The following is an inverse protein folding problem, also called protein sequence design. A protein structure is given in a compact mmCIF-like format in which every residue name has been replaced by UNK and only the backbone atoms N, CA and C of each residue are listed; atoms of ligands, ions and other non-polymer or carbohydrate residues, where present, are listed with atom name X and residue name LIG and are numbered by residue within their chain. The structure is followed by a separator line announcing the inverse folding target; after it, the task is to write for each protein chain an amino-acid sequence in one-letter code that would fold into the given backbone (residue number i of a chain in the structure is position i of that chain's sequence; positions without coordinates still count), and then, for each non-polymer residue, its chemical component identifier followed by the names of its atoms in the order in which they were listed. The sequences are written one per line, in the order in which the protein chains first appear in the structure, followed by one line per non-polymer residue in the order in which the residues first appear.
data_IF_017699642295
#
_entry.id   IF_017699642295
#
_cell.length_a   1.000
_cell.length_b   1.000
_cell.length_c   1.000
_cell.angle_alpha   90.00
_cell.angle_beta   90.00
_cell.angle_gamma   90.00
#
_symmetry.space_group_name_H-M   'P 1'
#
loop_
_entity.id
_entity.type
_entity.pdbx_description
1 polymer ?
#
# COMPACT_ATOMS: atom_id res chain seq x y z
N UNK A 1 0.57 -28.07 45.74
CA UNK A 1 -0.28 -27.91 44.53
C UNK A 1 0.17 -27.15 43.98
N UNK A 2 1.70 -26.94 43.05
CA UNK A 2 2.08 -26.17 42.36
C UNK A 2 1.57 -25.45 40.95
N UNK A 3 0.92 -24.27 41.08
CA UNK A 3 0.93 -23.64 39.68
C UNK A 3 1.49 -23.00 39.39
N UNK A 4 2.45 -23.76 38.17
CA UNK A 4 3.40 -23.08 37.45
C UNK A 4 3.74 -24.20 36.39
N UNK A 5 2.46 -23.55 35.30
CA UNK A 5 2.89 -24.16 33.84
C UNK A 5 2.53 -23.20 32.94
N UNK A 6 3.71 -22.44 31.97
CA UNK A 6 3.39 -22.20 30.88
C UNK A 6 2.80 -20.69 30.71
N UNK A 7 4.03 -20.01 30.72
CA UNK A 7 4.50 -18.24 29.69
C UNK A 7 3.71 -18.87 28.38
N UNK A 8 2.41 -19.30 27.96
CA UNK A 8 2.03 -19.68 26.58
C UNK A 8 1.57 -18.40 25.58
N UNK A 9 2.87 -18.29 24.83
CA UNK A 9 1.99 -16.77 24.40
C UNK A 9 0.56 -17.12 23.53
N UNK A 10 0.08 -15.91 23.27
CA UNK A 10 -1.36 -15.26 23.58
C UNK A 10 -2.18 -16.11 22.51
N UNK A 11 -2.68 -17.08 22.86
CA UNK A 11 -3.42 -17.87 21.50
C UNK A 11 -4.69 -16.73 21.28
N UNK A 12 -5.25 -15.84 22.21
CA UNK A 12 -6.02 -14.43 22.17
C UNK A 12 -6.15 -13.50 20.75
N UNK A 13 -4.46 -13.02 20.62
CA UNK A 13 -4.03 -12.08 20.19
C UNK A 13 -4.51 -12.94 18.56
N UNK A 14 -3.91 -14.04 18.21
CA UNK A 14 -4.69 -14.25 17.16
C UNK A 14 -5.98 -14.24 16.63
N UNK A 15 -6.41 -14.69 17.43
CA UNK A 15 -8.31 -15.23 17.39
C UNK A 15 -8.71 -13.13 17.02
N UNK A 16 -7.86 -12.29 18.17
CA UNK A 16 -8.71 -10.86 17.75
C UNK A 16 -8.07 -10.22 16.13
N UNK A 17 -6.90 -10.54 15.95
CA UNK A 17 -6.82 -10.42 14.46
C UNK A 17 -7.13 -11.06 13.44
N UNK A 18 -7.33 -12.47 13.61
CA UNK A 18 -8.08 -12.97 12.70
C UNK A 18 -9.74 -12.58 12.34
N UNK A 19 -10.63 -12.44 13.57
CA UNK A 19 -11.82 -11.32 13.77
C UNK A 19 -11.58 -9.99 12.95
N UNK A 20 -10.22 -9.02 12.86
CA UNK A 20 -10.06 -8.24 12.74
C UNK A 20 -9.49 -7.95 11.48
N UNK A 21 -9.06 -9.19 10.53
CA UNK A 21 -8.80 -9.09 8.94
C UNK A 21 -10.15 -9.44 8.50
N UNK A 22 -10.99 -10.24 9.18
CA UNK A 22 -12.70 -10.64 8.63
C UNK A 22 -13.33 -9.55 8.47
N UNK A 23 -13.11 -8.52 9.37
CA UNK A 23 -13.61 -6.94 9.53
C UNK A 23 -13.55 -6.33 8.39
N UNK A 24 -11.87 -6.55 8.33
CA UNK A 24 -11.55 -5.59 7.15
C UNK A 24 -12.06 -5.96 5.70
N UNK A 25 -12.05 -7.30 5.17
CA UNK A 25 -12.56 -8.11 4.15
C UNK A 25 -14.01 -7.81 3.98
N UNK A 26 -14.70 -7.82 4.84
CA UNK A 26 -16.36 -7.62 4.99
C UNK A 26 -16.41 -6.16 4.60
N UNK A 27 -15.76 -5.07 5.22
CA UNK A 27 -15.58 -4.28 4.56
C UNK A 27 -15.07 -3.70 3.20
N UNK A 28 -13.75 -4.20 3.06
CA UNK A 28 -13.71 -3.99 1.25
C UNK A 28 -14.73 -4.94 0.55
N UNK A 29 -15.55 -5.53 0.99
CA UNK A 29 -17.02 -6.07 0.20
C UNK A 29 -17.78 -5.12 0.33
N UNK A 30 -17.94 -4.36 1.37
CA UNK A 30 -19.02 -3.60 1.40
C UNK A 30 -18.97 -2.47 0.79
N UNK A 31 -17.40 -2.09 0.25
CA UNK A 31 -17.64 -0.87 -0.53
C UNK A 31 -17.39 -0.84 -1.80
N UNK A 32 -17.66 -2.17 -2.59
CA UNK A 32 -17.86 -2.57 -3.61
C UNK A 32 -19.25 -3.18 -3.81
N UNK A 33 -19.60 -3.31 -2.62
CA UNK A 33 -21.02 -3.34 -2.85
C UNK A 33 -22.32 -2.16 -3.00
N UNK A 34 -21.97 -1.17 -2.15
CA UNK A 34 -22.64 0.13 -2.07
C UNK A 34 -21.95 1.02 -3.63
N UNK A 35 -21.21 0.56 -4.18
CA UNK A 35 -21.06 0.97 -5.59
C UNK A 35 -20.53 2.30 -5.70
N UNK A 36 -19.87 2.54 -5.06
CA UNK A 36 -18.59 4.01 -5.30
C UNK A 36 -18.68 4.30 -6.29
N UNK A 37 -18.01 5.00 -6.38
CA UNK A 37 -17.88 5.84 -7.97
C UNK A 37 -16.38 6.57 -7.99
N UNK A 38 -15.96 6.68 -9.29
CA UNK A 38 -14.39 7.53 -8.87
C UNK A 38 -13.37 6.92 -8.26
N UNK A 39 -12.95 8.54 -7.83
CA UNK A 39 -11.20 8.15 -7.23
C UNK A 39 -11.67 7.61 -5.33
N UNK A 40 -13.14 7.86 -5.64
CA UNK A 40 -13.23 7.23 -3.92
C UNK A 40 -13.37 5.64 -3.64
N UNK A 41 -13.54 4.80 -4.80
CA UNK A 41 -13.43 3.23 -4.63
C UNK A 41 -12.14 2.96 -4.70
N UNK A 42 -10.94 3.87 -5.61
CA UNK A 42 -9.59 3.15 -5.57
C UNK A 42 -8.92 3.91 -4.09
N UNK A 43 -9.80 4.89 -3.40
CA UNK A 43 -8.88 4.74 -2.48
C UNK A 43 -8.64 4.32 -1.15
N UNK A 44 -10.03 4.39 -1.43
CA UNK A 44 -10.93 2.83 -0.39
C UNK A 44 -10.63 1.63 -0.69
N UNK A 45 -10.62 0.78 -1.67
CA UNK A 45 -9.79 -0.21 -2.46
C UNK A 45 -8.13 -0.18 -1.29
N UNK A 46 -7.19 1.01 -1.98
CA UNK A 46 -5.91 0.42 -1.60
C UNK A 46 -5.96 0.89 -0.01
N UNK A 47 -6.99 1.55 0.85
CA UNK A 47 -6.46 1.60 1.82
C UNK A 47 -6.66 -0.10 3.07
N UNK A 48 -7.57 -0.46 2.43
CA UNK A 48 -8.15 -1.53 2.83
C UNK A 48 -6.79 -2.84 2.41
N UNK A 49 -6.39 -3.18 1.29
CA UNK A 49 -5.35 -3.62 0.75
C UNK A 49 -3.95 -3.34 1.57
N UNK A 50 -3.84 -2.33 2.13
CA UNK A 50 -2.73 -1.95 2.75
C UNK A 50 -3.15 -2.53 4.05
N UNK A 51 -4.33 -1.71 4.98
CA UNK A 51 -4.53 -2.18 6.07
C UNK A 51 -4.61 -3.97 6.14
N UNK A 52 -5.08 -4.60 5.64
CA UNK A 52 -4.69 -6.28 5.51
C UNK A 52 -3.90 -6.51 5.39
N UNK A 53 -2.39 -5.93 4.68
CA UNK A 53 -1.24 -6.51 4.32
C UNK A 53 -0.49 -6.22 5.85
N UNK A 54 -0.77 -5.02 6.40
CA UNK A 54 0.00 -4.08 7.22
C UNK A 54 -0.33 -5.09 8.63
N UNK A 55 -1.36 -5.86 8.59
CA UNK A 55 -2.05 -6.68 10.14
C UNK A 55 -1.35 -7.81 9.69
N UNK A 56 -1.23 -8.33 8.17
CA UNK A 56 -0.90 -10.20 8.38
C UNK A 56 0.95 -9.79 8.42
N UNK A 57 1.63 -8.74 8.14
CA UNK A 57 3.02 -8.32 8.24
C UNK A 57 3.34 -8.55 9.79
N UNK A 58 2.26 -7.62 10.09
CA UNK A 58 2.47 -7.76 12.06
C UNK A 58 2.66 -8.80 12.60
N UNK A 59 1.27 -9.22 12.55
CA UNK A 59 0.82 -10.44 13.18
C UNK A 59 1.44 -11.58 12.95
N UNK A 60 1.11 -12.18 11.49
CA UNK A 60 1.62 -13.56 11.00
C UNK A 60 2.90 -13.69 11.05
N UNK A 61 3.76 -12.45 10.71
CA UNK A 61 5.26 -12.24 10.26
C UNK A 61 5.65 -12.35 11.41
N UNK A 62 5.14 -12.12 12.67
CA UNK A 62 5.50 -12.33 14.15
C UNK A 62 6.37 -10.66 13.98
N UNK A 63 6.12 -10.30 12.87
CA UNK A 63 6.87 -8.26 12.96
C UNK A 63 7.65 -7.68 14.43
N UNK A 64 6.10 -8.06 15.33
CA UNK A 64 6.24 -7.65 16.97
C UNK A 64 7.09 -8.57 17.69
N UNK A 65 7.51 -9.47 17.64
CA UNK A 65 8.62 -10.37 18.77
C UNK A 65 9.82 -10.40 17.81
N UNK A 66 10.31 -10.31 16.66
CA UNK A 66 11.78 -10.73 16.26
C UNK A 66 12.75 -9.62 15.78
N UNK A 67 13.63 -9.60 15.53
CA UNK A 67 15.10 -8.65 15.12
C UNK A 67 14.57 -7.46 14.19
N UNK A 68 14.56 -6.05 13.89
CA UNK A 68 14.62 -5.37 12.98
C UNK A 68 14.90 -5.42 11.64
N UNK A 69 15.92 -6.38 11.67
CA UNK A 69 16.98 -6.60 10.60
C UNK A 69 16.18 -7.47 9.59
N UNK A 70 15.30 -8.59 9.94
CA UNK A 70 14.23 -9.52 9.08
C UNK A 70 12.84 -8.72 8.48
N UNK A 71 12.81 -7.66 9.52
CA UNK A 71 11.74 -6.45 9.21
C UNK A 71 11.90 -5.85 7.78
N UNK A 72 13.40 -5.53 7.97
CA UNK A 72 13.54 -4.32 6.44
C UNK A 72 14.10 -5.62 5.75
N UNK A 73 14.47 -7.16 5.89
CA UNK A 73 14.51 -7.59 4.70
C UNK A 73 13.11 -7.67 3.91
N UNK A 74 12.07 -7.79 4.55
CA UNK A 74 10.79 -7.73 3.93
C UNK A 74 10.52 -7.13 3.65
N UNK A 75 10.18 -5.85 4.24
CA UNK A 75 10.17 -4.38 3.97
C UNK A 75 10.22 -3.91 3.13
N UNK A 76 11.80 -4.16 2.96
CA UNK A 76 12.83 -3.00 1.89
C UNK A 76 12.75 -3.01 0.91
N UNK A 77 12.96 -4.48 0.07
CA UNK A 77 12.29 -4.98 -1.04
C UNK A 77 10.67 -3.93 -1.70
N UNK A 78 9.40 -3.80 -1.23
CA UNK A 78 8.70 -3.09 -1.35
C UNK A 78 8.57 -1.84 -1.63
N UNK A 79 9.54 -1.19 -0.20
CA UNK A 79 9.36 -0.05 0.08
C UNK A 79 10.73 0.81 -1.45
N UNK A 80 11.73 -0.10 -1.59
CA UNK A 80 12.59 0.34 -2.82
C UNK A 80 11.48 0.21 -4.26
N UNK A 81 11.05 -0.45 -4.30
CA UNK A 81 9.93 -0.28 -5.38
C UNK A 81 8.89 0.76 -5.19
N UNK A 82 8.46 1.14 -4.13
CA UNK A 82 7.65 2.39 -3.90
C UNK A 82 8.13 3.71 -3.90
N UNK A 83 9.69 3.55 -3.75
CA UNK A 83 10.43 4.95 -3.78
C UNK A 83 10.56 4.82 -5.94
N UNK A 84 11.02 3.68 -6.01
CA UNK A 84 11.15 3.84 -7.62
C UNK A 84 10.56 4.34 -8.46
N UNK A 85 8.92 3.52 -7.80
CA UNK A 85 7.83 4.12 -8.70
C UNK A 85 7.73 5.60 -8.85
N UNK A 86 8.03 6.19 -7.34
CA UNK A 86 7.53 7.84 -7.15
C UNK A 86 8.50 8.25 -7.94
N UNK A 87 9.84 8.02 -7.93
CA UNK A 87 10.77 8.54 -8.54
C UNK A 87 10.57 8.49 -10.22
N UNK A 88 9.86 7.54 -11.12
CA UNK A 88 9.96 7.63 -12.55
C UNK A 88 8.33 7.97 -12.56
N UNK A 89 7.69 8.16 -11.48
CA UNK A 89 6.23 9.34 -12.08
C UNK A 89 6.59 10.84 -11.75
N UNK A 90 7.39 11.06 -11.18
CA UNK A 90 7.80 11.96 -10.88
C UNK A 90 8.54 12.97 -12.40
N UNK A 91 9.82 12.05 -12.79
CA UNK A 91 10.29 11.85 -14.09
C UNK A 91 9.17 12.31 -15.40
N UNK A 92 8.17 11.18 -15.59
CA UNK A 92 7.59 11.26 -16.22
C UNK A 92 6.47 12.49 -16.63
N UNK A 93 6.10 13.13 -15.20
CA UNK A 93 5.72 14.33 -15.32
C UNK A 93 6.41 15.59 -15.85
N UNK A 94 7.81 15.30 -15.34
CA UNK A 94 8.98 16.63 -16.10
C UNK A 94 9.11 16.42 -17.67
N UNK A 95 9.49 15.14 -18.05
CA UNK A 95 9.45 14.88 -19.13
C UNK A 95 8.06 15.03 -20.32
N UNK A 96 6.78 14.59 -19.54
CA UNK A 96 5.76 15.12 -20.31
C UNK A 96 5.66 17.30 -20.70
N UNK A 97 5.81 17.84 -19.52
CA UNK A 97 5.67 18.86 -19.71
C UNK A 97 6.93 19.47 -20.27
N UNK A 98 8.54 19.00 -20.31
CA UNK A 98 9.39 19.60 -21.11
C UNK A 98 8.91 19.40 -22.31
N UNK A 99 8.36 18.38 -23.06
CA UNK A 99 8.14 18.06 -23.92
C UNK A 99 6.72 19.24 -25.10
N UNK A 100 6.27 18.92 -24.45
CA UNK A 100 5.05 20.52 -24.31
C UNK A 100 5.85 21.72 -24.75
N UNK A 101 6.64 22.13 -23.77
CA UNK A 101 7.15 23.36 -24.14
C UNK A 101 8.10 23.36 -25.24
N UNK A 102 8.90 22.60 -25.42
CA UNK A 102 10.05 22.77 -26.74
C UNK A 102 9.41 21.91 -27.89
N UNK A 103 8.51 20.83 -27.96
CA UNK A 103 7.81 20.76 -28.88
C UNK A 103 6.43 21.31 -29.32
N UNK A 104 5.71 21.72 -28.50
CA UNK A 104 4.63 22.61 -28.60
C UNK A 104 5.10 23.67 -29.07
N UNK A 105 5.77 24.33 -28.80
CA UNK A 105 5.85 25.64 -29.40
C UNK A 105 6.09 25.46 -30.96
N UNK A 106 7.22 24.24 -31.53
CA UNK A 106 7.73 24.22 -33.15
C UNK A 106 5.79 24.08 -33.58
N UNK A 107 5.19 23.54 -33.33
CA UNK A 107 3.82 23.52 -34.03
C UNK A 107 3.18 24.76 -34.04
N UNK A 108 3.12 26.20 -33.21
CA UNK A 108 2.48 27.41 -33.26
C UNK A 108 3.70 27.92 -34.76
N UNK A 109 5.21 27.66 -34.17
CA UNK A 109 6.13 28.88 -35.55
C UNK A 109 5.42 27.94 -36.95
N UNK A 110 5.69 26.79 -37.31
CA UNK A 110 5.05 25.70 -38.26
C UNK A 110 3.67 26.96 -38.73
N UNK A 111 2.70 26.44 -37.91
CA UNK A 111 1.50 27.49 -38.38
C UNK A 111 1.29 28.88 -38.57
N UNK A 112 1.74 29.69 -37.82
CA UNK A 112 2.34 31.18 -38.12
C UNK A 112 3.29 31.79 -39.73
N UNK A 113 3.88 30.31 -40.23
CA UNK A 113 4.95 30.86 -41.42
C UNK A 113 4.17 29.96 -42.48
N UNK A 114 2.86 29.98 -42.65
CA UNK A 114 2.38 28.79 -43.68
C UNK A 114 0.97 29.50 -44.12
#
# INVERSE_FOLDING_TARGET
MAGQEGQQHPLSIYFWVWGLLFVISALSYAVDYIGFEGYLRWTLILIFMVLKAGLIIAIFMHMVWERMALSLAILGPPIVLLVLIALMAIEGDYTEITRLIYFGEDTTEFIEHH
#
